data_IF_542511873567
#
_entry.id   IF_542511873567
#
_cell.length_a   1.000
_cell.length_b   1.000
_cell.length_c   1.000
_cell.angle_alpha   90.00
_cell.angle_beta   90.00
_cell.angle_gamma   90.00
#
_symmetry.space_group_name_H-M   'P 1'
#
loop_
_entity.id
_entity.type
_entity.pdbx_description
1 polymer ?
#
# COMPACT_ATOMS: atom_id res chain seq x y z
N UNK A 1 17.35 2.67 -7.52
CA UNK A 1 16.75 3.20 -6.20
C UNK A 1 17.90 3.85 -5.54
N UNK A 2 17.61 4.75 -4.97
CA UNK A 2 18.90 5.45 -4.24
C UNK A 2 18.31 5.73 -2.93
N UNK A 3 19.16 4.44 -1.61
CA UNK A 3 18.24 4.26 -0.68
C UNK A 3 19.70 5.31 0.23
N UNK A 4 18.63 6.74 0.99
CA UNK A 4 19.62 7.47 2.30
C UNK A 4 19.19 7.08 3.65
N UNK A 5 20.17 6.41 3.91
CA UNK A 5 20.60 5.97 5.60
C UNK A 5 19.41 6.67 6.55
N UNK A 6 19.05 8.33 6.59
CA UNK A 6 18.53 9.22 7.14
C UNK A 6 16.70 9.05 7.01
N UNK A 7 16.66 8.46 5.06
CA UNK A 7 15.16 8.32 4.74
C UNK A 7 14.50 6.78 4.94
N UNK A 8 13.55 6.42 5.95
CA UNK A 8 13.35 5.54 5.74
C UNK A 8 12.44 4.71 4.30
N UNK A 9 13.48 4.19 3.41
CA UNK A 9 12.58 3.53 2.26
C UNK A 9 13.12 2.41 2.25
N UNK A 10 12.04 1.53 1.70
CA UNK A 10 12.18 0.02 1.77
C UNK A 10 11.89 -0.56 -0.21
N UNK A 11 12.33 -0.84 -0.80
CA UNK A 11 11.70 -1.00 -2.24
C UNK A 11 11.16 -2.82 -1.87
N UNK A 12 9.28 -3.29 -1.61
CA UNK A 12 9.16 -4.67 -1.69
C UNK A 12 9.63 -5.58 -2.84
N UNK A 13 10.67 -6.52 -2.67
CA UNK A 13 10.94 -7.33 -3.65
C UNK A 13 9.10 -8.19 -4.28
N UNK A 14 9.09 -7.84 -5.56
CA UNK A 14 7.35 -8.56 -5.96
C UNK A 14 7.37 -9.87 -5.65
N UNK A 15 8.59 -10.77 -5.07
CA UNK A 15 8.31 -12.59 -5.05
C UNK A 15 7.96 -12.57 -3.68
N UNK A 16 8.09 -11.36 -2.57
CA UNK A 16 7.89 -11.41 -1.46
C UNK A 16 6.30 -11.46 -1.24
N UNK A 17 5.81 -10.85 -1.93
CA UNK A 17 4.89 -9.61 -2.13
C UNK A 17 3.29 -10.88 -1.81
N UNK A 18 2.70 -11.33 -0.57
CA UNK A 18 1.24 -12.04 -0.79
C UNK A 18 0.41 -11.24 -1.58
N UNK A 19 -0.04 -11.68 -2.32
CA UNK A 19 -1.40 -11.15 -3.31
C UNK A 19 -2.96 -11.84 -2.95
N UNK A 20 -3.54 -11.06 -2.73
CA UNK A 20 -4.72 -11.85 -3.01
C UNK A 20 -5.92 -11.43 -3.39
N UNK A 21 -6.80 -11.67 -4.15
CA UNK A 21 -7.94 -11.19 -4.99
C UNK A 21 -8.89 -10.85 -3.56
N UNK A 22 -9.24 -9.62 -3.51
CA UNK A 22 -9.96 -9.24 -2.37
C UNK A 22 -11.46 -8.57 -2.78
N UNK A 23 -12.61 -9.24 -2.67
CA UNK A 23 -13.87 -9.58 -3.33
C UNK A 23 -14.58 -8.01 -2.95
N UNK A 24 -15.29 -7.54 -3.82
CA UNK A 24 -15.59 -6.57 -3.75
C UNK A 24 -17.08 -6.39 -2.40
N UNK A 25 -17.48 -7.71 -1.75
CA UNK A 25 -18.59 -7.46 -1.10
C UNK A 25 -17.80 -7.14 0.51
N UNK A 26 -16.47 -8.55 0.52
CA UNK A 26 -15.29 -8.19 1.33
C UNK A 26 -14.90 -7.10 0.97
N UNK A 27 -14.48 -6.21 0.60
CA UNK A 27 -13.82 -4.84 0.95
C UNK A 27 -14.68 -4.39 1.21
N UNK A 28 -16.06 -3.93 0.99
CA UNK A 28 -17.23 -3.16 1.63
C UNK A 28 -17.57 -3.47 2.77
N UNK A 29 -17.72 -4.83 3.05
CA UNK A 29 -18.18 -5.46 4.60
C UNK A 29 -16.71 -5.07 5.88
N UNK A 30 -15.85 -4.73 4.83
CA UNK A 30 -14.30 -4.26 6.16
C UNK A 30 -14.25 -2.80 6.54
N UNK A 31 -15.26 -1.83 5.45
CA UNK A 31 -15.75 -0.99 5.61
C UNK A 31 -14.94 -0.24 4.48
N UNK A 32 -14.45 -0.85 3.41
CA UNK A 32 -13.93 0.01 2.28
C UNK A 32 -15.13 0.83 1.49
N UNK A 33 -14.90 1.62 0.83
CA UNK A 33 -16.02 2.35 0.20
C UNK A 33 -15.59 2.98 -1.41
N UNK A 34 -16.61 2.68 -1.93
CA UNK A 34 -16.40 2.16 -3.63
C UNK A 34 -16.02 1.22 -4.16
N UNK A 35 -15.33 1.25 -5.27
CA UNK A 35 -15.05 -0.22 -5.56
C UNK A 35 -13.84 -0.47 -5.58
N UNK A 36 -13.35 -1.75 -5.27
CA UNK A 36 -11.97 -2.25 -5.23
C UNK A 36 -11.53 -2.22 -6.06
N UNK A 37 -10.28 -1.93 -6.04
CA UNK A 37 -9.32 -1.47 -7.13
C UNK A 37 -8.48 -2.74 -7.24
N UNK A 38 -7.71 -3.42 -7.78
CA UNK A 38 -6.10 -4.32 -8.08
C UNK A 38 -6.54 -4.81 -7.10
N UNK A 39 -5.44 -5.71 -6.33
CA UNK A 39 -5.43 -6.67 -5.31
C UNK A 39 -4.95 -6.15 -3.99
N UNK A 40 -5.39 -7.10 -3.21
CA UNK A 40 -4.99 -7.17 -1.40
C UNK A 40 -3.40 -7.54 -1.39
N UNK A 41 -2.30 -6.74 -1.02
CA UNK A 41 -1.27 -7.15 -0.64
C UNK A 41 -0.91 -7.02 0.66
N UNK A 42 -0.29 -7.81 0.67
CA UNK A 42 0.05 -8.41 2.01
C UNK A 42 1.84 -8.22 2.01
N UNK A 43 2.44 -7.69 2.86
CA UNK A 43 3.56 -7.37 2.95
C UNK A 43 4.78 -7.50 4.31
N UNK A 44 5.70 -7.77 4.51
CA UNK A 44 6.38 -8.05 5.84
C UNK A 44 7.55 -7.22 5.67
N UNK A 45 7.57 -6.30 6.41
CA UNK A 45 9.10 -5.55 6.05
C UNK A 45 9.91 -5.95 7.49
N UNK A 46 11.18 -6.71 7.16
CA UNK A 46 12.00 -6.69 8.91
C UNK A 46 13.32 -5.64 8.61
N UNK A 47 13.89 -5.39 9.68
CA UNK A 47 14.95 -4.09 10.11
C UNK A 47 14.52 -3.24 9.91
N UNK A 48 13.41 -2.54 10.01
CA UNK A 48 12.82 -1.45 10.08
C UNK A 48 12.73 -0.09 10.97
N UNK A 49 13.01 1.41 10.42
CA UNK A 49 13.01 2.61 11.31
C UNK A 49 11.86 2.37 11.73
N UNK A 50 11.67 3.37 13.00
CA UNK A 50 10.40 3.22 13.20
C UNK A 50 9.73 3.96 12.45
N UNK A 51 9.65 4.85 11.34
CA UNK A 51 9.00 5.37 10.20
C UNK A 51 9.87 4.78 9.19
N UNK A 52 8.92 4.12 8.38
CA UNK A 52 9.29 3.38 7.40
C UNK A 52 8.63 3.74 5.82
N UNK A 53 8.96 4.04 4.87
CA UNK A 53 8.37 3.67 3.44
C UNK A 53 8.31 2.33 2.71
N UNK A 54 7.19 1.71 2.19
CA UNK A 54 7.27 0.63 1.92
C UNK A 54 6.56 0.92 0.06
N UNK A 55 7.78 0.61 -0.69
CA UNK A 55 6.93 1.08 -2.39
C UNK A 55 6.31 -0.74 -2.87
N UNK A 56 5.12 -0.64 -2.94
CA UNK A 56 4.51 -2.13 -3.26
C UNK A 56 4.36 -1.57 -4.94
N UNK A 57 4.05 -2.81 -5.92
CA UNK A 57 3.74 -2.73 -7.34
C UNK A 57 2.84 -3.20 -7.67
N UNK A 58 1.63 -2.28 -8.32
CA UNK A 58 0.12 -2.37 -8.68
C UNK A 58 0.21 -2.61 -10.31
N UNK A 59 -0.74 -2.81 -10.41
CA UNK A 59 -1.18 -3.38 -12.13
C UNK A 59 -2.17 -3.59 -12.40
N UNK A 60 -2.74 -3.17 -13.53
CA UNK A 60 -4.33 -3.11 -13.98
C UNK A 60 -4.98 -2.20 -12.98
N UNK A 61 -4.42 -1.22 -12.93
CA UNK A 61 -5.42 0.27 -12.22
C UNK A 61 -5.67 0.94 -14.07
N UNK A 62 -7.06 1.42 -13.93
CA UNK A 62 -7.25 2.67 -14.37
C UNK A 62 -8.35 3.60 -14.08
N UNK A 63 -8.45 4.73 -14.36
CA UNK A 63 -8.83 5.80 -14.26
C UNK A 63 -8.45 7.19 -13.49
N UNK A 64 -8.93 8.19 -12.84
CA UNK A 64 -8.53 9.58 -12.54
C UNK A 64 -7.47 9.13 -11.54
N UNK A 65 -6.21 9.07 -11.25
CA UNK A 65 -5.60 9.21 -9.81
C UNK A 65 -5.83 9.55 -8.46
N UNK A 66 -6.37 10.63 -9.13
CA UNK A 66 -7.16 11.58 -7.79
C UNK A 66 -8.35 10.97 -7.29
N UNK A 67 -8.82 9.90 -7.81
CA UNK A 67 -10.31 9.43 -7.46
C UNK A 67 -9.97 8.17 -6.55
N UNK A 68 -8.90 7.19 -6.48
CA UNK A 68 -8.02 6.82 -5.93
C UNK A 68 -7.90 6.84 -4.40
N UNK A 69 -8.36 5.98 -3.51
CA UNK A 69 -7.77 5.86 -2.01
C UNK A 69 -7.01 4.64 -1.87
N UNK A 70 -6.30 4.52 -1.03
CA UNK A 70 -5.25 3.84 0.01
C UNK A 70 -6.14 3.24 0.90
N UNK A 71 -6.45 1.95 1.39
CA UNK A 71 -7.14 1.02 2.34
C UNK A 71 -6.12 0.03 3.64
N UNK A 72 -5.92 0.33 4.42
CA UNK A 72 -5.19 -0.69 5.21
C UNK A 72 -5.92 -1.07 5.88
N UNK A 73 -5.41 -2.80 6.48
CA UNK A 73 -6.38 -3.69 7.65
C UNK A 73 -5.48 -2.81 8.83
N UNK A 74 -6.61 -2.61 9.80
CA UNK A 74 -5.52 -2.76 11.17
C UNK A 74 -6.17 -4.03 11.88
N UNK A 75 -5.47 -4.30 12.86
CA UNK A 75 -5.53 -5.61 14.23
C UNK A 75 -6.87 -5.80 14.15
N UNK A 76 -7.52 -4.82 14.01
CA UNK A 76 -9.24 -5.30 14.29
C UNK A 76 -9.97 -5.62 13.16
N UNK A 77 -8.90 -6.05 11.85
CA UNK A 77 -9.66 -6.91 10.79
C UNK A 77 -10.68 -5.69 10.02
N UNK A 78 -10.62 -4.43 10.28
CA UNK A 78 -11.47 -3.79 9.50
C UNK A 78 -10.60 -2.81 8.41
N UNK A 79 -10.57 -2.43 7.37
CA UNK A 79 -10.03 -1.44 6.65
C UNK A 79 -10.63 -0.11 7.28
N UNK A 80 -9.38 0.78 7.07
CA UNK A 80 -9.09 2.18 7.44
C UNK A 80 -8.42 2.81 6.59
N UNK A 81 -9.26 4.06 5.85
CA UNK A 81 -8.53 4.89 4.57
C UNK A 81 -6.97 5.48 5.12
N UNK A 82 -6.02 5.31 4.77
CA UNK A 82 -4.92 5.57 4.47
C UNK A 82 -4.73 7.53 4.77
N UNK A 83 -4.24 8.26 5.26
CA UNK A 83 -4.45 9.83 4.61
C UNK A 83 -3.27 9.83 3.83
N UNK A 84 -3.81 11.14 2.83
CA UNK A 84 -3.52 11.48 1.58
C UNK A 84 -1.77 11.84 1.83
N UNK A 85 -1.35 11.96 2.89
CA UNK A 85 0.11 12.88 3.52
C UNK A 85 0.56 11.54 3.42
N UNK A 86 0.17 10.29 3.65
CA UNK A 86 1.07 9.23 3.86
C UNK A 86 1.02 8.12 3.24
N UNK A 87 0.70 8.61 1.95
CA UNK A 87 1.14 7.49 0.97
C UNK A 87 0.83 8.28 -0.76
N UNK A 88 1.49 7.80 -1.77
CA UNK A 88 1.27 7.75 -3.30
C UNK A 88 1.60 7.13 -4.58
N UNK A 89 0.63 7.35 -5.57
CA UNK A 89 0.68 6.69 -6.32
C UNK A 89 1.67 6.88 -7.35
N UNK A 90 2.77 6.45 -7.88
CA UNK A 90 4.00 7.21 -9.35
C UNK A 90 4.40 5.64 -10.08
N UNK A 91 4.81 6.68 -11.54
CA UNK A 91 5.29 5.25 -11.75
C UNK A 91 6.64 5.16 -11.73
N UNK A 92 6.94 4.16 -12.33
CA UNK A 92 8.66 3.46 -12.01
C UNK A 92 9.43 4.54 -12.10
N UNK A 93 9.38 5.45 -12.89
CA UNK A 93 10.17 6.81 -13.25
C UNK A 93 10.27 8.03 -11.74
N UNK A 94 8.93 7.61 -11.04
CA UNK A 94 8.83 9.10 -10.58
C UNK A 94 8.03 9.56 -10.28
N UNK A 95 7.26 9.63 -11.35
CA UNK A 95 6.27 10.74 -11.97
C UNK A 95 4.82 10.91 -11.62
N UNK A 96 4.07 11.23 -10.85
CA UNK A 96 2.52 11.20 -10.37
C UNK A 96 1.70 11.73 -11.47
N UNK A 97 1.15 10.34 -11.97
CA UNK A 97 0.11 10.53 -13.19
C UNK A 97 -1.11 11.09 -13.32
N UNK A 98 -2.11 11.96 -13.94
CA UNK A 98 -3.31 12.12 -14.21
C UNK A 98 -4.01 10.93 -14.01
N UNK A 99 -4.02 10.38 -14.91
CA UNK A 99 -4.47 8.91 -15.48
C UNK A 99 -3.72 7.50 -15.20
N UNK A 100 -4.45 6.41 -14.60
CA UNK A 100 -3.86 4.97 -15.02
C UNK A 100 -4.37 4.45 -16.26
N UNK A 101 -3.06 3.70 -16.46
CA UNK A 101 -3.86 2.81 -17.49
C UNK A 101 -3.50 1.16 -17.11
N UNK A 102 -3.98 0.37 -17.66
CA UNK A 102 -4.01 -1.23 -16.81
C UNK A 102 -3.05 -1.71 -17.68
N UNK A 103 -2.38 -1.53 -18.57
CA UNK A 103 -1.02 -1.78 -19.13
C UNK A 103 0.49 -1.30 -18.39
N UNK A 104 0.05 -0.31 -17.62
CA UNK A 104 1.63 0.21 -16.66
C UNK A 104 1.25 -0.33 -15.45
N UNK A 105 2.73 -0.29 -15.12
CA UNK A 105 3.00 -0.84 -13.80
C UNK A 105 3.76 0.57 -12.69
N UNK A 106 2.83 0.37 -11.84
CA UNK A 106 2.27 1.26 -11.31
C UNK A 106 3.33 1.07 -9.49
N UNK A 107 3.81 2.18 -8.83
CA UNK A 107 4.29 1.98 -7.38
C UNK A 107 3.30 3.05 -6.17
N UNK A 108 2.97 1.96 -5.03
CA UNK A 108 2.52 2.87 -3.92
C UNK A 108 3.49 2.97 -3.26
N UNK A 109 3.52 4.21 -2.90
CA UNK A 109 4.75 4.18 -1.95
C UNK A 109 3.87 4.61 -0.50
N UNK A 110 4.27 3.99 0.97
CA UNK A 110 2.89 4.43 1.95
C UNK A 110 4.28 4.32 2.96
N UNK A 111 3.94 5.21 3.43
CA UNK A 111 5.03 5.27 5.11
C UNK A 111 3.94 4.82 6.34
N UNK A 112 4.70 3.54 7.18
CA UNK A 112 4.20 3.22 7.79
C UNK A 112 4.79 3.22 9.44
N UNK A 113 4.30 3.32 10.45
CA UNK A 113 5.16 3.16 11.81
C UNK A 113 5.25 1.82 12.30
N UNK A 114 6.37 1.50 13.26
CA UNK A 114 6.51 0.06 13.65
C UNK A 114 5.88 0.58 14.66
N UNK A 115 4.75 -0.73 14.89
CA UNK A 115 3.57 -0.18 16.01
C UNK A 115 2.98 0.28 15.74
N UNK A 116 2.75 1.09 14.93
CA UNK A 116 1.21 1.98 14.58
C UNK A 116 -0.14 1.20 14.28
N UNK A 117 -0.97 1.99 13.67
CA UNK A 117 -1.86 1.57 13.59
C UNK A 117 -2.22 0.40 12.60
N UNK A 118 -1.30 0.76 11.28
CA UNK A 118 -1.37 -0.18 9.78
C UNK A 118 -0.52 -0.92 10.41
N UNK A 119 0.20 -1.40 11.56
CA UNK A 119 1.72 -2.63 11.31
C UNK A 119 0.38 -3.79 11.97
N UNK A 120 0.31 -4.80 11.28
CA UNK A 120 -0.14 -5.69 12.09
C UNK A 120 1.01 -6.63 12.69
N UNK A 121 1.92 -6.46 12.47
CA UNK A 121 3.21 -7.12 13.31
C UNK A 121 3.13 -6.97 14.65
N UNK A 122 3.42 -7.95 15.77
CA UNK A 122 3.48 -7.83 16.81
C UNK A 122 5.01 -7.75 17.37
N UNK A 123 6.06 -8.36 16.16
CA UNK A 123 7.30 -8.19 16.31
C UNK A 123 8.06 -6.64 16.13
N UNK A 124 9.28 -6.32 17.51
CA UNK A 124 9.34 -4.85 17.18
C UNK A 124 10.44 -5.06 15.72
N UNK A 125 10.80 -4.25 15.55
CA UNK A 125 11.36 -3.95 13.96
C UNK A 125 11.11 -4.85 12.98
N UNK A 126 9.71 -4.83 13.16
CA UNK A 126 8.94 -5.85 11.99
C UNK A 126 7.90 -5.51 11.60
N UNK A 127 7.86 -4.58 10.03
CA UNK A 127 6.16 -4.03 9.97
C UNK A 127 5.59 -5.16 8.49
N UNK A 128 4.07 -5.40 9.17
CA UNK A 128 3.23 -6.41 8.55
C UNK A 128 2.05 -5.56 7.93
N UNK A 129 2.29 -5.36 6.19
CA UNK A 129 0.96 -4.36 6.07
C UNK A 129 -0.14 -4.81 4.86
N UNK A 130 -1.49 -4.74 5.23
CA UNK A 130 -2.32 -5.49 4.30
C UNK A 130 -3.00 -4.62 3.46
N UNK A 131 -2.47 -4.02 2.15
CA UNK A 131 -3.15 -2.63 1.46
C UNK A 131 -3.76 -2.96 0.43
N UNK A 132 -4.86 -2.13 0.14
CA UNK A 132 -5.53 -2.51 -1.30
C UNK A 132 -5.81 -1.09 -1.84
N UNK A 133 -6.17 -0.68 -3.20
CA UNK A 133 -6.69 0.29 -3.41
C UNK A 133 -8.40 0.17 -3.40
N UNK A 134 -8.90 1.74 -3.41
CA UNK A 134 -10.30 1.37 -4.14
C UNK A 134 -10.59 3.00 -4.77
N UNK A 135 -11.93 3.06 -5.37
CA UNK A 135 -12.01 4.40 -6.08
C UNK A 135 -13.51 4.30 -6.31
#
# INVERSE_FOLDING_TARGET
FVYLPEMPYRKVDLDKAMRNVLTQEKFTEDGGQGNVAGWLNTITVENVHPSTTVAIRMKGLAGETDDFKLYAYGKDGKLTEVSKNLWKLQTEDGKIPEKLSEDTLYEVHVTVEDGGTFDLSDTEKEIKIAVVLGN
#
